data_IF_505342664049
#
_entry.id   IF_505342664049
#
_cell.length_a   1.000
_cell.length_b   1.000
_cell.length_c   1.000
_cell.angle_alpha   90.00
_cell.angle_beta   90.00
_cell.angle_gamma   90.00
#
_symmetry.space_group_name_H-M   'P 1'
#
loop_
_entity.id
_entity.type
_entity.pdbx_description
1 polymer ?
#
# COMPACT_ATOMS: atom_id res chain seq x y z
N UNK A 1 -2.09 -15.38 8.27
CA UNK A 1 -2.09 -16.43 7.22
C UNK A 1 -2.57 -16.27 5.56
N UNK A 2 -1.74 -15.42 5.39
CA UNK A 2 -2.16 -14.73 3.61
C UNK A 2 -2.47 -16.23 3.09
N UNK A 3 -3.77 -16.25 2.48
CA UNK A 3 -4.24 -17.27 1.40
C UNK A 3 -3.70 -17.24 0.75
N UNK A 4 -3.16 -18.71 0.04
CA UNK A 4 -2.12 -19.05 -1.53
C UNK A 4 -2.85 -18.60 -2.53
N UNK A 5 -4.32 -17.90 -2.63
CA UNK A 5 -4.84 -16.84 -3.66
C UNK A 5 -4.19 -15.55 -3.66
N UNK A 6 -3.56 -15.05 -2.63
CA UNK A 6 -3.24 -13.54 -2.55
C UNK A 6 -1.47 -13.57 -3.81
N UNK A 7 -0.94 -14.64 -3.67
CA UNK A 7 0.42 -14.95 -4.60
C UNK A 7 0.25 -14.26 -5.83
N UNK A 8 -1.04 -14.25 -6.46
CA UNK A 8 -1.11 -14.10 -7.84
C UNK A 8 -0.77 -12.28 -8.19
N UNK A 9 -1.45 -11.66 -7.30
CA UNK A 9 -1.21 -10.34 -7.66
C UNK A 9 -0.28 -9.49 -8.21
N UNK A 10 -0.62 -8.84 -9.42
CA UNK A 10 0.21 -8.09 -10.33
C UNK A 10 0.94 -7.00 -9.01
N UNK A 11 2.14 -6.99 -8.61
CA UNK A 11 2.59 -5.80 -7.99
C UNK A 11 2.72 -4.18 -8.60
N UNK A 12 1.97 -3.58 -9.42
CA UNK A 12 1.75 -2.88 -10.49
C UNK A 12 0.59 -2.64 -10.20
N UNK A 13 -0.49 -3.28 -10.14
CA UNK A 13 -1.85 -3.43 -10.35
C UNK A 13 -1.79 -3.40 -8.18
N UNK A 14 -1.31 -4.33 -7.59
CA UNK A 14 -1.48 -3.10 -6.03
C UNK A 14 -1.08 -2.25 -5.80
N UNK A 15 0.08 -1.62 -6.44
CA UNK A 15 0.99 -0.62 -6.04
C UNK A 15 -0.79 0.78 -6.79
N UNK A 16 -1.43 0.68 -7.66
CA UNK A 16 -1.97 1.56 -8.24
C UNK A 16 -3.59 1.16 -7.26
N UNK A 17 -4.13 0.33 -7.05
CA UNK A 17 -5.40 -0.14 -5.89
C UNK A 17 -5.18 0.60 -4.74
N UNK A 18 -3.60 0.26 -4.44
CA UNK A 18 -3.22 1.09 -3.39
C UNK A 18 -3.46 2.36 -2.89
N UNK A 19 -2.56 3.18 -4.40
CA UNK A 19 -2.72 4.54 -4.42
C UNK A 19 -4.32 5.04 -4.63
N UNK A 20 -4.86 4.56 -4.87
CA UNK A 20 -6.37 5.26 -5.56
C UNK A 20 -7.04 4.75 -3.94
N UNK A 21 -6.79 4.11 -3.19
CA UNK A 21 -7.58 3.80 -2.04
C UNK A 21 -6.65 5.05 -0.47
N UNK A 22 -6.00 5.19 -0.44
CA UNK A 22 -4.43 6.54 -0.53
C UNK A 22 -5.38 7.26 -0.51
N UNK A 23 -5.66 7.92 -1.68
CA UNK A 23 -6.30 8.89 -2.54
C UNK A 23 -7.78 9.40 -1.80
N UNK A 24 -8.52 8.38 -1.60
CA UNK A 24 -9.85 8.43 -1.42
C UNK A 24 -9.75 8.80 0.23
N UNK A 25 -8.85 8.37 0.74
CA UNK A 25 -8.07 8.96 2.48
C UNK A 25 -7.41 10.74 2.60
N UNK A 26 -7.59 10.88 1.34
CA UNK A 26 -7.01 12.36 1.03
C UNK A 26 -5.22 11.96 1.55
N UNK A 27 -4.72 10.87 1.16
CA UNK A 27 -3.01 10.66 1.43
C UNK A 27 -2.80 10.40 -0.15
N UNK A 28 -1.51 11.35 -0.24
CA UNK A 28 -0.53 11.05 -1.53
C UNK A 28 0.38 10.09 -0.50
N UNK A 29 0.99 9.34 -1.04
CA UNK A 29 2.24 8.88 -1.24
C UNK A 29 3.37 8.45 -2.18
N UNK A 30 4.19 10.40 -2.57
CA UNK A 30 5.34 9.84 -3.53
C UNK A 30 5.98 8.63 -3.94
N UNK A 31 6.64 7.91 -3.28
CA UNK A 31 7.54 7.28 -2.70
C UNK A 31 7.07 5.54 -3.07
N UNK A 32 5.56 5.43 -3.12
CA UNK A 32 4.86 4.36 -3.39
C UNK A 32 5.29 3.64 -4.59
N UNK A 33 6.10 2.42 -4.72
CA UNK A 33 6.35 2.01 -5.96
C UNK A 33 6.55 0.14 -5.66
N UNK A 34 6.84 0.01 -7.01
CA UNK A 34 6.77 -1.70 -7.11
C UNK A 34 8.73 -1.83 -6.69
N UNK A 35 8.79 -2.81 -5.64
CA UNK A 35 10.14 -3.24 -5.28
C UNK A 35 10.61 -3.46 -6.50
N UNK A 36 11.83 -2.73 -7.29
CA UNK A 36 12.90 -3.30 -8.44
C UNK A 36 14.15 -4.25 -7.39
N UNK A 37 14.29 -4.21 -6.25
CA UNK A 37 15.45 -4.93 -5.72
C UNK A 37 15.61 -6.57 -5.94
N UNK A 38 14.03 -7.05 -5.98
CA UNK A 38 13.96 -8.61 -5.56
C UNK A 38 12.38 -8.64 -6.29
N UNK A 39 12.02 -8.41 -7.72
CA UNK A 39 11.39 -8.69 -8.36
C UNK A 39 10.17 -9.88 -8.02
N UNK A 40 11.50 -11.23 -7.82
CA UNK A 40 10.25 -12.67 -7.64
C UNK A 40 9.50 -12.29 -6.26
N UNK A 41 9.77 -11.61 -5.33
CA UNK A 41 9.16 -11.64 -4.17
C UNK A 41 7.62 -10.60 -4.55
N UNK A 42 7.86 -10.25 -5.54
CA UNK A 42 6.67 -8.99 -5.76
C UNK A 42 5.82 -8.48 -4.96
N UNK A 43 7.52 -7.58 -4.34
CA UNK A 43 7.43 -6.54 -3.18
C UNK A 43 6.62 -4.88 -3.61
N UNK A 44 5.70 -4.46 -2.49
CA UNK A 44 5.87 -3.04 -2.65
C UNK A 44 6.47 -2.40 -1.98
N UNK A 45 7.17 -1.62 -2.37
CA UNK A 45 7.93 -0.22 -1.30
C UNK A 45 7.08 0.93 -1.39
N UNK A 46 6.76 1.10 0.14
CA UNK A 46 5.79 2.04 0.76
C UNK A 46 6.95 3.23 0.62
N UNK A 47 8.00 3.04 0.96
CA UNK A 47 9.20 4.38 1.10
C UNK A 47 9.09 5.08 2.32
N UNK A 48 9.27 6.12 3.13
CA UNK A 48 9.30 7.31 4.08
C UNK A 48 8.06 8.47 3.96
N UNK A 49 7.06 8.53 5.05
CA UNK A 49 6.21 9.25 4.71
C UNK A 49 6.37 10.42 5.94
N UNK A 50 5.91 11.37 6.29
CA UNK A 50 6.09 12.85 6.92
C UNK A 50 5.40 11.79 8.01
N UNK A 51 5.28 12.14 9.96
CA UNK A 51 5.34 11.96 10.83
C UNK A 51 3.25 12.02 10.65
N UNK A 52 2.88 13.53 10.38
CA UNK A 52 1.59 13.05 10.03
C UNK A 52 0.48 12.59 8.79
N UNK A 53 1.57 12.23 8.13
CA UNK A 53 0.71 11.23 7.17
C UNK A 53 0.76 9.74 7.53
N UNK A 54 1.80 9.28 8.33
CA UNK A 54 1.94 8.16 9.16
C UNK A 54 0.69 8.12 10.05
N UNK A 55 0.04 9.07 10.68
CA UNK A 55 -1.04 9.08 11.55
C UNK A 55 -2.26 9.12 10.74
N UNK A 56 -2.27 9.52 9.76
CA UNK A 56 -3.68 10.01 9.12
C UNK A 56 -3.94 8.26 8.12
N UNK A 57 -2.77 7.88 7.59
CA UNK A 57 -2.81 6.11 7.47
C UNK A 57 -3.10 5.19 8.45
N UNK A 58 -2.51 5.61 10.15
CA UNK A 58 -3.18 4.79 10.81
C UNK A 58 -4.56 4.98 11.12
N UNK A 59 -5.20 5.86 11.06
CA UNK A 59 -6.43 6.50 11.49
C UNK A 59 -7.58 5.77 10.31
N UNK A 60 -6.93 5.56 9.16
CA UNK A 60 -7.46 5.18 7.61
C UNK A 60 -7.60 3.69 8.10
N UNK A 61 -6.67 3.06 7.88
CA UNK A 61 -6.43 1.41 8.08
C UNK A 61 -7.59 1.23 9.62
N UNK A 62 -7.57 1.95 10.38
CA UNK A 62 -8.45 1.52 11.68
C UNK A 62 -10.03 1.73 11.12
N UNK A 63 -10.29 2.12 10.31
CA UNK A 63 -11.88 2.76 9.66
C UNK A 63 -11.82 1.62 8.44
N UNK A 64 -11.14 1.24 8.31
CA UNK A 64 -11.47 0.07 7.35
C UNK A 64 -11.44 -1.58 7.59
N UNK A 65 -10.51 -1.47 8.95
CA UNK A 65 -10.72 -2.77 9.54
C UNK A 65 -12.00 -2.65 9.77
N UNK A 66 -12.91 -1.86 10.35
CA UNK A 66 -14.18 -2.18 11.01
C UNK A 66 -14.83 -2.71 10.63
N UNK A 67 -15.37 -2.65 9.36
CA UNK A 67 -15.81 -3.00 8.06
C UNK A 67 -15.75 -4.96 7.85
#
# INVERSE_FOLDING_TARGET
>A
MATKEQQDIDPFTAVESLREALAEAGIVLPSLSVDAASPELRLVELGRVRSDVAARLAEALQRGGRE
#
